data_IF_360552858506
#
_entry.id   IF_360552858506
#
_cell.length_a   1.000
_cell.length_b   1.000
_cell.length_c   1.000
_cell.angle_alpha   90.00
_cell.angle_beta   90.00
_cell.angle_gamma   90.00
#
_symmetry.space_group_name_H-M   'P 1'
#
loop_
_entity.id
_entity.type
_entity.pdbx_description
1 polymer ?
#
# COMPACT_ATOMS: atom_id res chain seq x y z
N UNK A 1 -37.07 5.96 24.33
CA UNK A 1 -36.22 7.10 24.69
C UNK A 1 -34.92 6.50 24.17
N UNK A 2 -34.72 6.76 22.43
CA UNK A 2 -33.92 6.30 21.49
C UNK A 2 -32.31 6.42 22.15
N UNK A 3 -32.17 4.53 21.96
CA UNK A 3 -30.78 3.92 22.51
C UNK A 3 -29.62 5.22 21.76
N UNK A 4 -29.72 5.91 20.40
CA UNK A 4 -29.07 6.43 19.70
C UNK A 4 -29.12 7.97 20.50
N UNK A 5 -29.78 8.17 21.21
CA UNK A 5 -29.07 9.76 21.98
C UNK A 5 -28.45 9.44 23.09
N UNK A 6 -28.75 8.17 24.42
CA UNK A 6 -27.93 7.71 24.92
C UNK A 6 -25.96 7.54 24.53
N UNK A 7 -26.16 6.92 23.66
CA UNK A 7 -24.50 6.88 22.88
C UNK A 7 -24.24 8.11 22.16
N UNK A 8 -25.10 8.86 21.83
CA UNK A 8 -24.75 10.37 21.10
C UNK A 8 -23.91 11.34 22.47
N UNK A 9 -24.69 11.08 23.89
CA UNK A 9 -24.24 12.01 24.90
C UNK A 9 -23.20 11.07 25.88
N UNK A 10 -23.19 10.11 25.78
CA UNK A 10 -21.85 9.13 25.97
C UNK A 10 -20.80 9.49 25.25
N UNK A 11 -20.56 9.49 23.63
CA UNK A 11 -19.26 9.81 23.39
C UNK A 11 -19.47 11.32 23.71
N UNK A 12 -19.97 11.81 23.86
CA UNK A 12 -19.80 13.77 23.96
C UNK A 12 -19.43 13.78 25.24
N UNK A 13 -19.71 13.45 26.41
CA UNK A 13 -19.33 13.17 27.82
C UNK A 13 -18.39 12.78 28.08
N UNK A 14 -17.58 11.20 26.96
CA UNK A 14 -15.96 11.12 27.16
C UNK A 14 -15.30 12.21 26.22
N UNK A 15 -15.57 12.56 25.10
CA UNK A 15 -15.07 14.08 24.90
C UNK A 15 -14.64 14.74 25.68
N UNK A 16 -15.71 15.28 26.50
CA UNK A 16 -15.86 16.66 27.00
C UNK A 16 -14.47 16.19 28.59
N UNK A 17 -14.73 14.77 28.97
CA UNK A 17 -13.95 13.84 30.02
C UNK A 17 -12.33 14.39 29.67
N UNK A 18 -12.01 13.52 28.08
CA UNK A 18 -10.82 13.77 27.38
C UNK A 18 -10.56 14.96 27.65
N UNK A 19 -11.33 16.10 27.36
CA UNK A 19 -10.93 17.65 27.27
C UNK A 19 -10.14 17.64 28.79
N UNK A 20 -11.18 17.90 29.79
CA UNK A 20 -11.36 18.37 31.20
C UNK A 20 -9.93 16.77 32.11
N UNK A 21 -9.60 16.06 31.18
CA UNK A 21 -8.62 15.36 31.90
C UNK A 21 -7.05 16.28 31.53
N UNK A 22 -7.03 16.42 30.23
CA UNK A 22 -5.97 17.36 29.73
C UNK A 22 -5.62 18.43 30.46
N UNK A 23 -6.58 18.81 31.02
CA UNK A 23 -6.91 20.27 31.62
C UNK A 23 -6.29 19.92 33.11
N UNK A 24 -6.57 18.87 33.87
CA UNK A 24 -6.39 18.43 35.35
C UNK A 24 -5.28 17.37 35.07
N UNK A 25 -4.50 16.96 34.48
CA UNK A 25 -3.38 16.04 34.40
C UNK A 25 -1.82 16.92 35.14
N UNK A 26 -1.91 16.57 36.60
CA UNK A 26 -0.39 17.45 36.86
C UNK A 26 0.46 17.01 36.36
N UNK A 27 0.83 16.52 35.09
CA UNK A 27 2.03 15.95 34.42
C UNK A 27 1.89 16.74 33.09
N UNK A 28 0.98 16.98 32.49
CA UNK A 28 0.86 17.56 31.03
C UNK A 28 1.01 16.34 29.54
N UNK A 29 0.89 15.00 29.97
CA UNK A 29 1.00 14.81 29.13
C UNK A 29 0.24 13.65 28.42
N UNK A 30 -1.29 13.85 28.64
CA UNK A 30 -2.38 13.58 27.58
C UNK A 30 -2.80 14.73 26.87
N UNK A 31 -2.50 14.48 25.50
CA UNK A 31 -2.89 15.18 24.37
C UNK A 31 -2.59 16.63 23.51
N UNK A 32 -1.33 16.62 24.21
CA UNK A 32 -0.24 17.46 23.70
C UNK A 32 0.93 16.96 23.28
N UNK A 33 1.50 16.87 22.23
CA UNK A 33 2.98 16.22 21.54
C UNK A 33 4.55 17.62 21.83
N UNK A 34 4.93 16.62 22.39
CA UNK A 34 6.48 18.20 22.77
C UNK A 34 7.47 17.98 21.73
N UNK A 35 7.83 18.68 21.55
CA UNK A 35 9.16 18.50 20.35
C UNK A 35 9.90 19.30 21.09
N UNK A 36 11.76 19.19 20.74
CA UNK A 36 12.96 19.61 20.49
C UNK A 36 13.36 19.96 19.58
N UNK A 37 14.59 20.95 19.57
CA UNK A 37 15.54 21.19 18.38
C UNK A 37 16.66 19.93 18.77
N UNK A 38 16.78 19.54 17.83
CA UNK A 38 18.22 18.72 17.53
C UNK A 38 18.72 19.24 16.41
N UNK A 39 19.85 19.69 16.06
CA UNK A 39 20.87 19.84 14.96
C UNK A 39 19.38 20.68 13.84
N UNK A 40 18.63 21.58 13.90
CA UNK A 40 18.14 22.26 14.01
C UNK A 40 16.94 21.75 13.22
N UNK A 41 16.52 20.73 13.37
CA UNK A 41 15.25 20.08 12.96
C UNK A 41 14.79 19.41 14.29
N UNK A 42 13.03 19.67 14.45
CA UNK A 42 11.82 19.79 14.88
C UNK A 42 12.11 18.04 15.56
N UNK A 43 12.21 17.37 16.69
CA UNK A 43 11.99 15.91 16.71
C UNK A 43 11.08 15.71 17.99
N UNK A 44 10.43 15.19 18.22
CA UNK A 44 9.69 14.75 19.44
C UNK A 44 10.48 15.01 20.77
N UNK A 45 10.42 15.58 21.77
CA UNK A 45 11.14 15.43 23.04
C UNK A 45 10.43 14.40 23.96
N UNK A 46 11.30 13.73 24.52
CA UNK A 46 11.04 12.71 25.41
C UNK A 46 11.00 13.24 27.09
N UNK A 47 10.14 12.92 27.97
CA UNK A 47 9.94 13.07 28.97
C UNK A 47 10.61 13.33 29.85
N UNK A 48 12.07 12.97 29.68
CA UNK A 48 13.17 13.73 30.72
C UNK A 48 13.43 14.89 30.04
N UNK A 49 13.30 15.31 28.83
CA UNK A 49 13.56 16.47 27.69
C UNK A 49 12.39 17.85 28.39
N UNK A 50 11.33 17.30 28.63
CA UNK A 50 10.61 18.48 28.97
C UNK A 50 10.51 18.53 30.67
N UNK A 51 10.93 17.64 31.57
CA UNK A 51 11.12 17.80 32.43
C UNK A 51 12.67 19.00 32.75
N UNK A 52 13.41 19.16 31.85
CA UNK A 52 14.70 19.55 31.68
C UNK A 52 14.10 21.45 30.77
N UNK A 53 12.97 21.46 30.76
CA UNK A 53 12.31 22.54 30.58
C UNK A 53 12.88 23.24 28.70
N UNK A 54 13.49 22.35 27.89
CA UNK A 54 13.95 22.18 27.30
C UNK A 54 12.80 21.80 25.38
N UNK A 55 11.51 21.18 25.88
CA UNK A 55 10.94 21.06 25.33
C UNK A 55 9.39 21.65 25.25
N UNK A 56 9.49 22.54 24.09
CA UNK A 56 8.38 22.73 23.26
C UNK A 56 6.68 22.56 22.71
N UNK A 57 5.40 23.02 22.83
CA UNK A 57 4.65 22.26 22.65
C UNK A 57 4.33 22.61 21.26
N UNK A 58 4.76 21.46 19.93
CA UNK A 58 3.88 21.54 18.79
C UNK A 58 2.78 21.77 18.67
N UNK A 59 2.03 22.75 17.82
CA UNK A 59 0.36 22.78 17.80
C UNK A 59 0.11 21.96 16.48
N UNK A 60 0.37 21.38 15.60
CA UNK A 60 0.26 20.28 14.32
C UNK A 60 0.36 18.62 14.64
N UNK A 61 1.52 19.10 15.35
CA UNK A 61 1.20 17.06 15.95
C UNK A 61 0.16 17.25 16.98
N UNK A 62 0.14 18.00 17.93
CA UNK A 62 -0.83 17.68 19.11
C UNK A 62 -2.35 18.09 18.46
N UNK A 63 -2.54 18.55 16.95
CA UNK A 63 -4.00 18.62 16.70
C UNK A 63 -3.94 17.43 15.39
N UNK A 64 -2.97 17.12 15.35
CA UNK A 64 -2.95 15.12 14.45
C UNK A 64 -3.14 14.50 15.72
N UNK A 65 -2.47 14.42 16.55
CA UNK A 65 -2.92 13.08 17.43
C UNK A 65 -4.65 13.67 17.82
N UNK A 66 -5.36 14.58 18.30
CA UNK A 66 -6.30 14.53 18.61
C UNK A 66 -7.50 14.05 17.71
N UNK A 67 -7.06 14.75 16.37
CA UNK A 67 -7.58 13.93 15.08
C UNK A 67 -7.57 12.44 14.75
N UNK A 68 -6.58 11.76 15.28
CA UNK A 68 -6.62 10.01 15.10
C UNK A 68 -6.80 9.68 16.23
N UNK A 69 -7.33 10.23 17.55
CA UNK A 69 -7.90 9.96 18.68
C UNK A 69 -9.69 9.95 18.10
N UNK A 70 -9.73 11.01 17.64
CA UNK A 70 -11.22 10.91 17.15
C UNK A 70 -11.72 10.59 15.78
N UNK A 71 -10.70 10.02 14.90
CA UNK A 71 -11.11 8.66 14.02
C UNK A 71 -11.24 7.30 14.76
N UNK A 72 -10.41 7.25 15.87
CA UNK A 72 -10.60 5.86 16.31
C UNK A 72 -11.54 5.35 17.22
N UNK A 73 -12.20 6.61 17.96
CA UNK A 73 -13.29 6.70 18.41
C UNK A 73 -14.88 6.74 17.42
N UNK A 74 -14.76 7.10 16.01
CA UNK A 74 -15.42 7.06 14.79
C UNK A 74 -15.68 5.95 14.25
N UNK A 75 -14.43 4.90 14.12
CA UNK A 75 -14.25 3.48 13.81
C UNK A 75 -15.42 2.83 14.98
N UNK A 76 -14.73 2.63 15.79
CA UNK A 76 -15.03 1.84 17.41
C UNK A 76 -17.11 2.00 17.47
N UNK A 77 -17.77 3.52 16.60
CA UNK A 77 -18.68 3.64 16.91
C UNK A 77 -19.62 2.61 16.07
N UNK A 78 -18.72 1.41 15.18
CA UNK A 78 -19.49 0.80 14.17
C UNK A 78 -20.21 -0.36 15.23
N UNK A 79 -19.79 -0.35 16.22
CA UNK A 79 -20.05 -1.49 17.16
C UNK A 79 -21.69 -1.55 17.98
N UNK A 80 -22.30 0.03 17.26
CA UNK A 80 -23.23 0.57 18.08
C UNK A 80 -24.24 0.51 16.74
N UNK A 81 -24.44 -0.05 15.74
CA UNK A 81 -25.13 0.05 14.19
C UNK A 81 -24.60 1.27 13.56
N UNK A 82 -25.13 1.27 12.38
CA UNK A 82 -25.21 2.35 11.82
C UNK A 82 -25.00 3.59 11.93
N UNK A 83 -24.21 4.44 12.19
CA UNK A 83 -23.73 5.50 13.29
C UNK A 83 -23.17 6.54 11.84
N UNK A 84 -23.32 7.90 11.53
CA UNK A 84 -23.03 9.22 10.94
C UNK A 84 -21.79 9.14 11.12
N UNK A 85 -21.10 8.92 12.21
CA UNK A 85 -19.74 9.41 12.38
C UNK A 85 -18.98 8.02 11.69
N UNK A 86 -19.23 6.80 11.80
CA UNK A 86 -18.61 5.39 11.37
C UNK A 86 -18.67 5.85 9.77
N UNK A 87 -19.75 5.96 9.35
CA UNK A 87 -19.51 6.30 7.35
C UNK A 87 -18.87 7.15 6.98
N UNK A 88 -19.27 8.50 7.95
CA UNK A 88 -18.01 9.85 8.00
C UNK A 88 -16.71 8.88 7.68
N UNK A 89 -16.04 8.44 8.29
CA UNK A 89 -14.79 8.04 8.90
C UNK A 89 -14.13 6.68 7.64
N UNK A 90 -15.20 5.79 7.43
CA UNK A 90 -15.50 4.85 6.27
C UNK A 90 -15.06 5.92 5.03
N UNK A 91 -16.23 6.40 4.62
CA UNK A 91 -15.67 7.65 3.39
C UNK A 91 -14.53 8.51 3.18
N UNK A 92 -13.87 8.43 4.53
CA UNK A 92 -12.87 9.25 3.97
C UNK A 92 -11.36 8.62 4.03
N UNK A 93 -11.12 7.36 5.14
CA UNK A 93 -10.28 6.08 5.24
C UNK A 93 -9.98 6.18 3.60
N UNK A 94 -11.72 5.33 3.12
CA UNK A 94 -11.90 4.89 1.39
C UNK A 94 -10.81 5.89 0.71
N UNK A 95 -11.51 7.52 0.56
CA UNK A 95 -11.53 8.81 -0.18
C UNK A 95 -9.75 9.16 -0.25
N UNK A 96 -9.36 8.95 1.27
CA UNK A 96 -7.95 9.81 1.21
C UNK A 96 -6.63 8.18 0.85
N UNK A 97 -7.21 7.34 0.76
CA UNK A 97 -6.37 5.99 0.15
C UNK A 97 -6.60 5.90 -1.01
N UNK A 98 -8.07 6.23 -1.89
CA UNK A 98 -7.74 6.63 -3.19
C UNK A 98 -7.21 7.52 -3.91
N UNK A 99 -7.14 8.72 -3.34
CA UNK A 99 -6.47 9.90 -3.41
C UNK A 99 -5.24 9.81 -3.27
N UNK A 100 -4.58 9.14 -1.91
CA UNK A 100 -2.94 8.42 -2.22
C UNK A 100 -2.62 7.71 -3.59
N UNK A 101 -3.15 6.54 -3.88
CA UNK A 101 -2.79 6.23 -4.92
C UNK A 101 -2.50 6.61 -6.39
N UNK A 102 -3.66 7.32 -5.99
CA UNK A 102 -3.78 8.58 -7.83
C UNK A 102 -2.87 9.24 -7.82
N UNK A 103 -2.13 10.23 -6.66
CA UNK A 103 -1.32 11.10 -6.87
C UNK A 103 0.16 10.26 -6.74
N UNK A 104 0.04 8.92 -6.08
CA UNK A 104 1.47 8.38 -6.24
C UNK A 104 1.71 7.86 -7.37
N UNK A 105 0.85 7.00 -8.05
CA UNK A 105 0.77 6.78 -9.26
C UNK A 105 0.90 7.67 -10.31
N UNK A 106 0.64 9.04 -10.31
CA UNK A 106 0.52 10.38 -10.87
C UNK A 106 2.17 10.50 -10.75
N UNK A 107 3.20 10.57 -9.89
CA UNK A 107 4.41 10.93 -9.78
C UNK A 107 5.05 9.86 -10.22
N UNK A 108 5.03 8.76 -9.94
CA UNK A 108 5.70 7.73 -9.77
C UNK A 108 5.73 6.82 -10.82
N UNK A 109 4.46 6.88 -11.58
CA UNK A 109 4.82 6.18 -12.97
C UNK A 109 4.24 6.73 -14.32
N UNK A 110 2.75 8.08 -14.03
CA UNK A 110 2.83 8.36 -15.26
C UNK A 110 3.53 9.86 -15.24
N UNK A 111 3.92 10.04 -14.92
CA UNK A 111 5.14 11.40 -15.11
C UNK A 111 6.51 10.95 -15.93
N UNK A 112 6.88 10.24 -15.40
CA UNK A 112 8.21 9.21 -15.48
C UNK A 112 8.00 8.36 -16.72
N UNK A 113 7.26 7.40 -16.65
CA UNK A 113 6.95 6.12 -17.94
C UNK A 113 6.23 6.72 -19.36
N UNK A 114 5.02 7.74 -18.61
CA UNK A 114 4.44 8.05 -20.00
C UNK A 114 4.99 9.82 -20.74
N UNK A 115 4.81 10.47 -19.42
CA UNK A 115 5.19 12.15 -20.27
C UNK A 115 6.33 12.54 -20.34
N UNK A 116 7.42 11.67 -19.63
CA UNK A 116 8.94 12.09 -20.17
C UNK A 116 9.44 11.35 -21.11
N UNK A 117 8.73 10.62 -21.66
CA UNK A 117 9.20 9.75 -23.14
C UNK A 117 8.33 10.53 -24.28
N UNK A 118 7.19 10.73 -23.73
CA UNK A 118 6.83 10.95 -24.63
C UNK A 118 6.92 13.08 -25.19
N UNK A 119 6.83 13.88 -24.32
CA UNK A 119 7.27 15.44 -24.01
C UNK A 119 8.65 15.35 -23.17
N UNK A 120 10.27 15.00 -23.12
CA UNK A 120 11.16 15.21 -22.54
C UNK A 120 10.91 16.48 -22.24
N UNK A 121 11.34 17.57 -23.04
CA UNK A 121 11.25 18.93 -22.59
C UNK A 121 10.69 19.71 -21.78
N UNK A 122 9.30 19.69 -22.11
CA UNK A 122 8.19 20.41 -21.31
C UNK A 122 8.23 19.56 -19.77
N UNK A 123 8.37 17.95 -19.39
CA UNK A 123 8.55 17.39 -18.17
C UNK A 123 9.59 17.63 -17.53
N UNK A 124 11.24 18.30 -18.41
CA UNK A 124 11.88 18.36 -17.82
C UNK A 124 11.74 19.58 -17.03
N UNK A 125 11.62 20.67 -17.42
CA UNK A 125 10.91 22.13 -16.98
C UNK A 125 10.14 22.22 -15.31
N UNK A 126 9.54 20.88 -15.11
CA UNK A 126 8.54 21.52 -14.77
C UNK A 126 8.54 20.13 -13.21
N UNK A 127 8.60 19.10 -14.06
CA UNK A 127 8.88 17.90 -13.12
C UNK A 127 10.22 17.12 -12.51
N UNK A 128 11.17 17.02 -13.66
CA UNK A 128 12.29 16.49 -13.72
C UNK A 128 13.17 16.93 -14.42
N UNK A 129 13.82 18.44 -13.56
CA UNK A 129 15.27 18.76 -14.25
C UNK A 129 16.34 18.29 -14.79
N UNK A 130 16.42 16.57 -14.24
CA UNK A 130 17.73 15.48 -14.38
C UNK A 130 17.17 15.05 -15.96
N UNK A 131 16.30 15.29 -16.44
CA UNK A 131 16.12 14.29 -17.81
C UNK A 131 16.42 15.08 -18.98
N UNK A 132 17.23 13.65 -20.14
CA UNK A 132 17.95 14.13 -21.46
C UNK A 132 16.77 15.12 -21.73
N UNK A 133 16.58 16.18 -23.02
CA UNK A 133 15.45 16.32 -23.98
C UNK A 133 15.72 15.25 -24.85
N UNK A 134 15.89 14.70 -24.94
CA UNK A 134 16.13 13.95 -26.50
C UNK A 134 15.10 13.09 -26.53
N UNK A 135 14.34 13.02 -28.22
CA UNK A 135 13.36 12.77 -28.19
C UNK A 135 13.75 11.33 -28.85
N UNK A 136 13.52 9.99 -27.97
CA UNK A 136 13.61 9.01 -28.34
C UNK A 136 12.97 8.92 -29.94
N UNK A 137 13.49 7.60 -30.82
CA UNK A 137 12.56 6.94 -32.22
C UNK A 137 11.29 6.59 -31.62
N UNK A 138 11.50 5.63 -30.65
CA UNK A 138 10.40 5.20 -29.80
C UNK A 138 8.87 5.65 -29.12
N UNK A 139 9.48 7.27 -28.94
CA UNK A 139 8.27 7.40 -28.56
C UNK A 139 7.07 7.69 -28.77
N UNK A 140 6.84 7.36 -30.01
CA UNK A 140 5.53 7.46 -30.72
C UNK A 140 4.54 6.24 -30.25
N UNK A 141 5.23 5.23 -29.77
CA UNK A 141 4.75 4.25 -29.02
C UNK A 141 4.11 4.68 -28.28
N UNK A 142 4.44 5.07 -27.13
CA UNK A 142 4.00 6.01 -26.06
C UNK A 142 2.31 6.50 -26.12
N UNK A 143 1.76 6.85 -27.82
CA UNK A 143 0.98 7.07 -27.60
C UNK A 143 -0.01 6.05 -27.06
N UNK A 144 -0.15 4.91 -27.91
CA UNK A 144 -1.23 3.63 -27.30
C UNK A 144 -1.17 4.09 -25.48
N UNK A 145 -0.30 3.97 -24.79
CA UNK A 145 -0.72 3.68 -23.36
C UNK A 145 -1.28 5.51 -22.69
N UNK A 146 -1.12 6.50 -23.66
CA UNK A 146 -1.75 7.66 -23.54
C UNK A 146 -3.15 7.46 -23.59
N UNK A 147 -3.51 6.78 -24.92
CA UNK A 147 -5.16 6.76 -25.30
C UNK A 147 -5.46 5.97 -24.49
N UNK A 148 -5.13 5.00 -24.46
CA UNK A 148 -5.50 4.02 -23.02
C UNK A 148 -5.88 4.75 -21.59
N UNK A 149 -4.66 5.44 -21.14
CA UNK A 149 -4.79 6.17 -19.92
C UNK A 149 -6.14 6.90 -20.14
N UNK A 150 -6.45 7.90 -21.32
CA UNK A 150 -7.21 8.97 -21.50
C UNK A 150 -8.72 8.38 -21.30
N UNK A 151 -8.57 7.09 -22.22
CA UNK A 151 -9.87 6.01 -21.90
C UNK A 151 -10.46 5.53 -20.74
N UNK A 152 -9.75 5.19 -19.69
CA UNK A 152 -9.68 5.09 -18.45
C UNK A 152 -9.98 5.83 -17.64
N UNK A 153 -9.98 7.12 -17.69
CA UNK A 153 -10.32 8.53 -17.45
C UNK A 153 -12.26 8.78 -17.55
N UNK A 154 -12.39 8.51 -18.51
CA UNK A 154 -14.02 8.48 -19.13
C UNK A 154 -14.50 7.49 -18.01
N UNK A 155 -14.07 6.80 -17.34
CA UNK A 155 -14.81 6.11 -16.63
C UNK A 155 -15.46 6.98 -15.78
N UNK A 156 -15.16 8.05 -15.27
CA UNK A 156 -15.24 8.89 -14.60
C UNK A 156 -16.81 9.40 -14.54
N UNK A 157 -17.09 9.45 -15.98
CA UNK A 157 -18.36 10.06 -16.42
C UNK A 157 -19.36 8.91 -16.72
N UNK A 158 -20.52 8.33 -15.66
CA UNK A 158 -21.42 7.20 -16.02
C UNK A 158 -21.76 6.89 -17.08
N UNK A 159 -21.86 7.93 -17.87
CA UNK A 159 -22.18 8.24 -19.88
C UNK A 159 -21.21 7.14 -20.46
N UNK A 160 -19.92 7.28 -20.17
CA UNK A 160 -18.87 6.97 -21.13
C UNK A 160 -18.13 5.96 -20.48
N UNK A 161 -18.50 5.46 -19.30
CA UNK A 161 -17.67 4.16 -18.23
C UNK A 161 -17.57 2.85 -19.64
N UNK A 162 -18.27 2.85 -20.52
CA UNK A 162 -17.91 1.59 -21.15
C UNK A 162 -16.78 1.80 -22.23
N UNK A 163 -16.20 2.84 -22.13
CA UNK A 163 -15.07 2.85 -22.87
C UNK A 163 -14.04 2.43 -22.33
N UNK A 164 -13.78 2.88 -20.94
CA UNK A 164 -12.76 2.00 -19.92
C UNK A 164 -12.63 0.67 -20.06
N UNK A 165 -13.67 -0.16 -20.78
CA UNK A 165 -13.50 -1.59 -20.31
C UNK A 165 -12.13 -2.18 -21.77
N UNK A 166 -11.66 -1.25 -22.59
CA UNK A 166 -10.90 -1.67 -23.63
C UNK A 166 -9.77 -1.57 -22.59
N UNK A 167 -9.25 -0.56 -21.96
CA UNK A 167 -7.89 -0.38 -20.95
C UNK A 167 -7.88 -1.58 -20.30
N UNK A 168 -9.36 -2.13 -19.44
CA UNK A 168 -9.18 -3.08 -18.33
C UNK A 168 -8.68 -4.13 -19.17
N UNK A 169 -9.91 -4.57 -20.75
CA UNK A 169 -9.55 -5.64 -21.18
C UNK A 169 -7.70 -6.29 -21.11
N UNK A 170 -6.96 -5.38 -21.73
CA UNK A 170 -5.66 -5.13 -22.01
C UNK A 170 -4.58 -4.86 -20.89
N UNK A 171 -5.20 -4.82 -20.01
CA UNK A 171 -4.59 -4.81 -18.21
C UNK A 171 -4.95 -6.60 -17.63
N UNK A 172 -6.13 -6.93 -17.88
CA UNK A 172 -6.46 -8.35 -17.19
C UNK A 172 -5.60 -9.11 -18.86
N UNK A 173 -5.49 -9.07 -19.75
CA UNK A 173 -5.08 -9.93 -20.69
C UNK A 173 -3.33 -9.69 -20.53
N UNK A 174 -2.98 -9.12 -20.35
CA UNK A 174 -1.66 -8.66 -19.98
C UNK A 174 -1.23 -9.16 -18.70
N UNK A 175 -1.58 -9.26 -17.63
CA UNK A 175 -1.71 -9.80 -16.27
C UNK A 175 -1.95 -11.39 -16.19
N UNK A 176 -3.07 -11.39 -17.20
CA UNK A 176 -2.89 -13.30 -16.96
C UNK A 176 -1.71 -13.84 -17.96
N UNK A 177 -1.49 -13.30 -18.94
CA UNK A 177 -0.26 -13.64 -20.02
C UNK A 177 0.90 -13.93 -19.25
N UNK A 178 1.01 -12.54 -18.46
CA UNK A 178 2.75 -12.84 -18.07
C UNK A 178 2.74 -13.63 -16.65
N UNK A 179 1.44 -13.96 -16.03
CA UNK A 179 1.71 -14.81 -14.89
C UNK A 179 1.22 -16.07 -15.36
N UNK A 180 0.55 -16.85 -16.63
CA UNK A 180 0.31 -17.64 -16.99
C UNK A 180 1.99 -18.53 -17.87
N UNK A 181 2.97 -17.51 -18.20
CA UNK A 181 4.18 -17.93 -18.28
C UNK A 181 4.91 -18.21 -17.19
N UNK A 182 5.12 -17.13 -16.55
CA UNK A 182 5.16 -17.40 -15.09
C UNK A 182 5.32 -18.63 -14.32
N UNK A 183 4.12 -19.15 -14.19
CA UNK A 183 3.29 -20.34 -13.92
C UNK A 183 4.25 -21.89 -14.33
N UNK A 184 3.87 -21.50 -15.90
CA UNK A 184 4.69 -22.55 -16.93
C UNK A 184 6.25 -22.37 -16.51
N UNK A 185 6.88 -21.14 -16.43
CA UNK A 185 8.31 -21.49 -16.75
C UNK A 185 8.80 -21.88 -15.01
N UNK A 186 8.08 -21.38 -14.02
CA UNK A 186 8.51 -21.57 -12.52
C UNK A 186 7.95 -22.74 -11.83
N UNK A 187 7.05 -23.10 -12.12
CA UNK A 187 5.68 -23.88 -11.69
C UNK A 187 6.05 -25.43 -12.05
N UNK A 188 5.75 -25.18 -13.25
CA UNK A 188 5.47 -26.58 -14.53
C UNK A 188 6.75 -26.84 -14.51
N UNK A 189 7.49 -26.10 -14.78
CA UNK A 189 9.06 -27.22 -15.62
C UNK A 189 9.84 -27.54 -13.80
N UNK A 190 9.88 -26.93 -12.93
CA UNK A 190 10.73 -27.30 -11.56
C UNK A 190 9.64 -28.55 -11.28
N UNK A 191 8.41 -28.70 -11.19
CA UNK A 191 7.69 -29.70 -11.00
C UNK A 191 8.15 -30.71 -11.59
N UNK A 192 8.25 -30.78 -13.11
CA UNK A 192 8.74 -31.77 -14.16
C UNK A 192 9.86 -31.81 -14.21
N UNK A 193 11.01 -31.21 -13.40
CA UNK A 193 12.32 -31.44 -13.37
C UNK A 193 12.35 -31.66 -12.39
N UNK A 194 11.80 -31.79 -11.05
CA UNK A 194 11.84 -32.32 -9.68
C UNK A 194 11.54 -34.12 -10.00
N UNK A 195 10.67 -34.57 -10.99
CA UNK A 195 9.93 -36.03 -10.95
C UNK A 195 11.01 -36.85 -11.66
N UNK A 196 11.61 -36.16 -12.38
CA UNK A 196 13.32 -36.78 -12.81
C UNK A 196 14.47 -36.78 -12.12
N UNK A 197 14.09 -37.23 -10.94
CA UNK A 197 14.86 -37.66 -9.75
C UNK A 197 15.62 -39.03 -10.22
N UNK A 198 16.80 -39.01 -9.89
CA UNK A 198 17.57 -40.63 -10.06
C UNK A 198 17.40 -41.30 -9.34
N UNK A 199 17.02 -42.58 -9.73
CA UNK A 199 16.39 -43.78 -8.82
C UNK A 199 17.41 -44.45 -8.33
N UNK A 200 19.10 -44.21 -8.66
CA UNK A 200 20.11 -44.54 -8.06
C UNK A 200 21.39 -43.43 -8.00
N UNK A 201 21.20 -43.01 -6.41
CA UNK A 201 22.41 -42.19 -6.40
C UNK A 201 23.49 -42.50 -6.50
N UNK A 202 24.46 -41.75 -7.37
CA UNK A 202 26.01 -42.28 -6.75
C UNK A 202 26.50 -40.81 -6.28
N UNK A 203 27.30 -41.34 -5.40
CA UNK A 203 28.21 -39.79 -4.75
C UNK A 203 29.41 -39.70 -5.78
N UNK A 204 29.03 -38.65 -5.69
CA UNK A 204 30.11 -37.72 -7.06
C UNK A 204 31.52 -37.80 -6.56
N UNK A 205 31.83 -37.57 -5.17
CA UNK A 205 33.04 -37.85 -4.79
C UNK A 205 33.77 -39.13 -4.41
N UNK A 206 33.06 -39.95 -4.43
CA UNK A 206 33.48 -41.57 -3.79
C UNK A 206 33.21 -42.44 -4.82
N UNK A 207 32.16 -42.47 -5.58
CA UNK A 207 31.70 -43.34 -6.26
C UNK A 207 30.72 -44.24 -5.37
N UNK A 208 30.57 -43.95 -4.42
CA UNK A 208 30.31 -44.82 -3.21
C UNK A 208 28.69 -44.88 -3.60
N UNK A 209 27.67 -46.23 -3.88
CA UNK A 209 26.13 -46.10 -3.58
C UNK A 209 25.39 -45.61 -2.40
N UNK A 210 25.01 -44.41 -2.63
CA UNK A 210 23.94 -44.07 -1.34
C UNK A 210 22.50 -44.56 -1.35
N UNK A 211 22.54 -45.61 -0.23
CA UNK A 211 21.03 -45.97 -0.50
C UNK A 211 20.16 -45.62 -0.09
N UNK A 212 20.06 -44.44 1.36
CA UNK A 212 19.18 -43.77 1.41
C UNK A 212 18.62 -42.84 0.52
N UNK A 213 19.35 -42.12 0.38
CA UNK A 213 18.93 -41.56 -1.24
C UNK A 213 18.33 -41.62 -2.18
N UNK A 214 18.78 -43.13 -2.63
CA UNK A 214 18.11 -43.54 -3.51
C UNK A 214 16.67 -44.15 -3.31
N UNK A 215 16.53 -44.92 -2.16
CA UNK A 215 15.14 -45.05 -1.08
C UNK A 215 14.15 -43.45 -1.72
N UNK A 216 14.49 -42.66 -1.15
CA UNK A 216 14.29 -41.56 -0.80
C UNK A 216 13.57 -40.85 -2.68
N UNK A 217 14.08 -41.18 -3.25
CA UNK A 217 14.06 -40.74 -4.65
C UNK A 217 13.05 -41.94 -5.44
N UNK A 218 12.89 -42.66 -4.78
CA UNK A 218 12.06 -44.10 -5.35
C UNK A 218 10.71 -43.92 -5.09
N UNK A 219 10.64 -43.76 -3.56
CA UNK A 219 9.92 -43.51 -2.22
C UNK A 219 9.14 -42.37 -3.59
N UNK A 220 9.32 -41.45 -3.62
CA UNK A 220 8.54 -39.97 -3.77
C UNK A 220 8.06 -40.24 -5.61
N UNK A 221 8.68 -40.85 -6.24
CA UNK A 221 8.29 -41.21 -7.64
C UNK A 221 6.75 -41.85 -7.28
N UNK A 222 7.15 -42.92 -6.59
CA UNK A 222 5.84 -43.85 -6.30
C UNK A 222 4.84 -42.80 -5.94
N UNK A 223 4.81 -42.35 -4.85
CA UNK A 223 3.64 -41.04 -3.91
C UNK A 223 3.00 -40.25 -4.93
N UNK A 224 4.46 -39.81 -6.16
CA UNK A 224 3.82 -39.13 -7.32
C UNK A 224 2.64 -40.01 -7.87
N UNK A 225 2.90 -40.97 -8.54
CA UNK A 225 2.47 -41.92 -9.06
C UNK A 225 0.92 -42.73 -8.60
N UNK A 226 1.15 -42.31 -7.14
CA UNK A 226 -0.23 -43.31 -6.84
C UNK A 226 -0.98 -41.91 -6.52
N UNK A 227 -0.35 -41.10 -6.91
CA UNK A 227 -1.72 -39.80 -6.49
C UNK A 227 -1.88 -39.32 -8.24
N UNK A 228 -1.72 -39.86 -9.19
CA UNK A 228 -2.20 -39.54 -10.68
C UNK A 228 -3.50 -40.87 -11.00
#
# INVERSE_FOLDING_TARGET
MTERITWSVLIVLFVLFAILQTKYDPQQQAGRVYVKQVDGAWVNADEIDRLAGIASVSPDRSIGLWCAGFFTLFIFSFMYRDNAFYKFAEACVVGVSAAYYMVVGWWSTLVPNLFAKLFPGMVQQWAMPGLTPELEPTALVYLVPLILGIMLLLRLIPRMSWISLWPLAFIIGMTAGLRMVGFLEADFLSQIKNSFLPLLVFSEETGAFQPWQSFQNTFMICCILSCL
#
